data_IF_071213386304
#
_entry.id   IF_071213386304
#
_cell.length_a   1.000
_cell.length_b   1.000
_cell.length_c   1.000
_cell.angle_alpha   90.00
_cell.angle_beta   90.00
_cell.angle_gamma   90.00
#
_symmetry.space_group_name_H-M   'P 1'
#
loop_
_entity.id
_entity.type
_entity.pdbx_description
1 polymer ?
#
# COMPACT_ATOMS: atom_id res chain seq x y z
N UNK A 1 -34.30 -5.90 -13.00
CA UNK A 1 -32.84 -5.55 -13.10
C UNK A 1 -32.17 -4.10 -12.82
N UNK A 2 -31.40 -4.23 -11.60
CA UNK A 2 -30.96 -2.94 -11.64
C UNK A 2 -29.33 -3.96 -11.23
N UNK A 3 -28.41 -3.78 -11.82
CA UNK A 3 -26.97 -4.03 -11.47
C UNK A 3 -26.30 -2.49 -10.51
N UNK A 4 -25.97 -2.71 -9.44
CA UNK A 4 -25.32 -1.58 -9.33
C UNK A 4 -23.98 -0.97 -9.99
N UNK A 5 -23.76 -0.07 -10.60
CA UNK A 5 -22.53 0.05 -11.54
C UNK A 5 -21.36 0.24 -10.73
N UNK A 6 -19.81 -0.35 -11.46
CA UNK A 6 -18.55 0.09 -10.98
C UNK A 6 -18.65 1.24 -9.73
N UNK A 7 -18.27 1.02 -8.89
CA UNK A 7 -17.82 2.08 -7.86
C UNK A 7 -16.37 2.39 -8.50
N UNK A 8 -16.47 3.79 -9.38
CA UNK A 8 -14.84 4.17 -9.45
C UNK A 8 -14.72 4.88 -7.93
N UNK A 9 -14.26 4.01 -7.23
CA UNK A 9 -13.92 4.55 -5.66
C UNK A 9 -12.41 4.56 -5.83
N UNK A 10 -12.33 5.98 -5.56
CA UNK A 10 -10.64 6.35 -5.89
C UNK A 10 -10.48 5.27 -4.60
N UNK A 11 -8.89 4.75 -5.03
CA UNK A 11 -8.51 3.81 -4.06
C UNK A 11 -7.90 3.99 -2.95
N UNK A 12 -8.70 3.11 -1.69
CA UNK A 12 -8.32 3.74 -0.32
C UNK A 12 -6.75 4.05 -0.32
N UNK A 13 -6.27 4.67 0.48
CA UNK A 13 -4.89 5.33 0.91
C UNK A 13 -4.11 4.24 0.68
N UNK A 14 -4.46 2.80 1.70
CA UNK A 14 -3.92 1.97 2.10
C UNK A 14 -3.47 0.88 0.69
N UNK A 15 -4.25 0.64 -0.75
CA UNK A 15 -4.67 0.18 -1.28
C UNK A 15 -3.21 0.66 -2.61
N UNK A 16 -2.86 2.52 -2.62
CA UNK A 16 -2.10 2.89 -2.82
C UNK A 16 -0.81 2.53 -2.33
N UNK A 17 -0.62 2.69 -0.96
CA UNK A 17 0.89 2.21 -0.46
C UNK A 17 1.37 0.67 -0.64
N UNK A 18 -0.09 -0.16 -0.69
CA UNK A 18 0.52 -1.75 -0.79
C UNK A 18 0.88 -1.89 -2.52
N UNK A 19 0.48 -1.00 -3.11
CA UNK A 19 0.74 -1.13 -4.86
C UNK A 19 2.13 -0.83 -5.05
N UNK A 20 2.54 0.36 -4.20
CA UNK A 20 3.59 0.74 -4.04
C UNK A 20 4.91 0.17 -3.62
N UNK A 21 4.52 -0.71 -2.37
CA UNK A 21 5.54 -2.07 -1.76
C UNK A 21 5.29 -3.27 -2.92
N UNK A 22 4.41 -3.16 -3.93
CA UNK A 22 4.71 -4.36 -4.27
C UNK A 22 5.39 -4.24 -5.75
N UNK A 23 5.33 -3.26 -6.52
CA UNK A 23 5.93 -2.53 -7.66
C UNK A 23 7.48 -2.66 -6.93
N UNK A 24 8.16 -1.75 -5.83
CA UNK A 24 9.34 -1.49 -5.14
C UNK A 24 9.53 -3.36 -5.17
N UNK A 25 9.11 -4.29 -4.28
CA UNK A 25 9.52 -5.45 -4.58
C UNK A 25 9.37 -6.23 -5.94
N UNK A 26 9.09 -6.14 -6.91
CA UNK A 26 8.68 -6.86 -8.01
C UNK A 26 9.74 -6.51 -8.54
N UNK A 27 10.41 -4.77 -8.84
CA UNK A 27 11.98 -4.60 -9.36
C UNK A 27 13.33 -5.03 -8.50
N UNK A 28 12.76 -5.33 -7.08
CA UNK A 28 14.19 -5.99 -7.18
C UNK A 28 13.96 -7.58 -6.53
N UNK A 29 13.19 -8.30 -7.37
CA UNK A 29 12.76 -9.83 -6.83
C UNK A 29 13.85 -10.27 -7.30
N UNK A 30 14.65 -11.11 -6.47
CA UNK A 30 15.47 -12.12 -6.05
C UNK A 30 17.04 -11.14 -5.75
N UNK A 31 16.72 -10.46 -5.48
CA UNK A 31 18.10 -9.55 -5.26
C UNK A 31 17.94 -9.46 -3.46
N UNK A 32 19.34 -8.79 -2.96
CA UNK A 32 19.44 -8.37 -1.84
C UNK A 32 19.42 -6.83 -1.03
N UNK A 33 18.16 -6.11 -0.81
CA UNK A 33 18.21 -4.90 -0.65
C UNK A 33 19.54 -4.11 -0.03
N UNK A 34 19.94 -3.24 -1.19
CA UNK A 34 20.91 -2.64 -0.43
C UNK A 34 20.48 -1.63 1.16
N UNK A 35 20.86 -1.53 1.84
CA UNK A 35 20.83 -0.31 2.75
C UNK A 35 19.99 0.98 2.83
N UNK A 36 19.84 1.45 1.31
CA UNK A 36 19.11 2.41 0.95
C UNK A 36 18.11 2.19 0.54
N UNK A 37 17.84 0.73 -0.13
CA UNK A 37 16.45 0.13 -0.53
C UNK A 37 16.05 -0.33 0.71
N UNK A 38 16.70 -0.43 1.84
CA UNK A 38 16.15 -0.99 3.30
C UNK A 38 15.09 -0.26 3.46
N UNK A 39 15.73 1.20 3.72
CA UNK A 39 15.24 2.51 4.35
C UNK A 39 14.49 2.87 3.37
N UNK A 40 14.46 2.79 2.14
CA UNK A 40 13.04 3.24 1.06
C UNK A 40 11.99 2.37 1.51
N UNK A 41 11.73 0.35 1.19
CA UNK A 41 11.05 -0.33 2.04
C UNK A 41 10.11 0.09 3.52
N UNK A 42 11.05 0.73 4.29
CA UNK A 42 10.77 1.02 5.84
C UNK A 42 9.91 2.32 5.55
N UNK A 43 10.01 2.85 4.82
CA UNK A 43 9.40 4.45 4.33
C UNK A 43 8.24 4.00 3.59
N UNK A 44 7.87 3.29 2.56
CA UNK A 44 6.65 2.58 2.23
C UNK A 44 6.22 1.89 3.07
N UNK A 45 6.31 0.87 3.91
CA UNK A 45 5.65 0.23 5.05
C UNK A 45 5.39 0.87 6.19
N UNK A 46 6.07 2.04 6.58
CA UNK A 46 5.13 3.25 7.29
C UNK A 46 4.04 3.77 6.73
N UNK A 47 4.19 3.95 5.68
CA UNK A 47 2.71 5.02 5.04
C UNK A 47 1.98 3.92 4.70
N UNK A 48 1.99 2.53 4.61
CA UNK A 48 0.84 2.08 4.80
C UNK A 48 0.05 1.64 5.68
N UNK A 49 1.13 1.25 7.15
CA UNK A 49 0.66 1.03 8.32
C UNK A 49 -0.32 2.58 8.97
N UNK A 50 0.22 3.90 8.59
CA UNK A 50 -0.07 5.04 9.07
C UNK A 50 -1.71 4.76 8.01
N UNK A 51 -1.61 4.49 6.74
CA UNK A 51 -2.68 4.23 6.05
C UNK A 51 -3.85 3.62 6.49
N UNK A 52 -3.19 2.37 7.16
CA UNK A 52 -4.49 1.50 7.55
C UNK A 52 -5.35 1.79 8.98
N UNK A 53 -4.03 2.70 9.88
CA UNK A 53 -4.68 3.01 10.89
C UNK A 53 -5.97 4.91 10.88
N UNK A 54 -5.73 5.38 9.58
CA UNK A 54 -6.53 6.42 9.19
C UNK A 54 -7.63 5.85 8.57
N UNK A 55 -7.69 4.13 8.14
CA UNK A 55 -8.94 3.55 7.59
C UNK A 55 -9.49 2.85 8.46
N UNK A 56 -8.82 2.11 9.11
CA UNK A 56 -9.43 1.73 10.35
C UNK A 56 -10.52 2.15 10.90
N UNK A 57 -11.75 2.37 10.81
CA UNK A 57 -12.92 2.68 11.64
C UNK A 57 -12.49 2.77 13.09
N UNK A 58 -12.05 3.78 14.25
CA UNK A 58 -11.73 3.99 15.58
C UNK A 58 -12.41 2.57 15.80
N UNK A 59 -11.80 1.57 16.64
CA UNK A 59 -12.11 0.52 17.04
C UNK A 59 -12.09 0.80 18.91
N UNK A 60 -13.81 1.54 18.55
CA UNK A 60 -13.94 1.94 20.37
C UNK A 60 -14.02 0.94 21.39
#
# INVERSE_FOLDING_TARGET
MSAPSPHSASPRPSAVWNEAIREFLRSRYGQSLSPAESEEYRRLRKGYTDALKAEAPAAA
#
